data_IF_792835760504
#
_entry.id   IF_792835760504
#
_cell.length_a   1.000
_cell.length_b   1.000
_cell.length_c   1.000
_cell.angle_alpha   90.00
_cell.angle_beta   90.00
_cell.angle_gamma   90.00
#
_symmetry.space_group_name_H-M   'P 1'
#
loop_
_entity.id
_entity.type
_entity.pdbx_description
1 polymer ?
#
# COMPACT_ATOMS: atom_id res chain seq x y z
N UNK A 1 -49.45 24.72 10.13
CA UNK A 1 -48.38 24.80 9.73
C UNK A 1 -47.45 25.17 9.58
N UNK A 2 -47.08 26.11 8.16
CA UNK A 2 -46.72 27.29 8.09
C UNK A 2 -46.18 28.12 9.08
N UNK A 3 -47.36 28.60 9.95
CA UNK A 3 -47.16 29.72 10.69
C UNK A 3 -46.17 29.16 11.86
N UNK A 4 -46.43 27.93 12.32
CA UNK A 4 -45.64 27.53 13.61
C UNK A 4 -44.16 27.30 13.16
N UNK A 5 -44.11 26.51 12.12
CA UNK A 5 -42.50 26.21 11.56
C UNK A 5 -42.05 27.76 11.25
N UNK A 6 -42.12 29.00 11.01
CA UNK A 6 -41.92 29.99 10.84
C UNK A 6 -41.50 31.14 12.00
N UNK A 7 -42.45 30.34 13.42
CA UNK A 7 -42.41 31.13 14.67
C UNK A 7 -41.14 30.38 15.27
N UNK A 8 -40.92 29.05 15.02
CA UNK A 8 -39.44 28.06 15.14
C UNK A 8 -37.90 28.15 14.47
N UNK A 9 -38.15 28.62 13.17
CA UNK A 9 -37.14 29.03 12.38
C UNK A 9 -36.46 30.41 12.55
N UNK A 10 -37.69 31.44 12.76
CA UNK A 10 -37.08 33.09 13.25
C UNK A 10 -36.59 33.34 14.21
N UNK A 11 -37.65 32.59 15.28
CA UNK A 11 -37.69 33.23 16.42
C UNK A 11 -37.21 32.20 17.80
N UNK A 12 -36.49 30.91 17.12
CA UNK A 12 -35.61 30.31 17.96
C UNK A 12 -34.40 29.92 17.25
N UNK A 13 -34.33 29.79 15.85
CA UNK A 13 -33.94 29.15 14.95
C UNK A 13 -32.74 30.24 14.72
N UNK A 14 -33.39 31.56 14.39
CA UNK A 14 -32.85 32.79 14.10
C UNK A 14 -32.93 32.91 12.67
N UNK A 15 -33.35 32.11 11.68
CA UNK A 15 -33.52 32.83 10.07
C UNK A 15 -33.37 33.89 9.93
N UNK A 16 -32.59 34.14 8.63
CA UNK A 16 -32.13 35.71 7.88
C UNK A 16 -33.69 36.16 7.42
N UNK A 17 -34.55 37.34 7.93
CA UNK A 17 -35.77 37.91 7.59
C UNK A 17 -35.40 38.78 6.62
N UNK A 18 -33.96 39.28 6.64
CA UNK A 18 -33.96 40.57 5.27
C UNK A 18 -32.11 40.33 5.49
N UNK A 19 -31.64 41.07 4.41
CA UNK A 19 -30.38 41.58 4.27
C UNK A 19 -29.91 43.12 4.15
N UNK A 20 -28.85 43.72 4.85
CA UNK A 20 -28.49 44.55 4.29
C UNK A 20 -26.56 45.02 3.86
N UNK A 21 -27.06 45.50 2.63
CA UNK A 21 -25.66 46.09 1.99
C UNK A 21 -25.27 47.43 2.59
N UNK A 22 -23.99 47.16 2.89
CA UNK A 22 -22.77 48.00 3.65
C UNK A 22 -21.58 48.05 2.73
N UNK A 23 -21.28 49.06 1.65
CA UNK A 23 -20.50 49.21 0.50
C UNK A 23 -20.83 47.66 -0.21
N UNK A 24 -19.22 47.25 -0.54
CA UNK A 24 -19.52 45.44 -1.24
C UNK A 24 -19.18 44.46 -0.16
N UNK A 25 -19.82 44.77 1.46
CA UNK A 25 -20.54 43.39 2.01
C UNK A 25 -21.80 43.51 2.32
N UNK A 26 -22.01 41.99 2.34
CA UNK A 26 -23.76 41.84 2.75
C UNK A 26 -23.71 41.09 4.16
N UNK A 27 -24.55 41.63 4.86
CA UNK A 27 -24.94 40.72 6.34
C UNK A 27 -26.30 40.67 6.36
N UNK A 28 -26.32 39.70 7.08
CA UNK A 28 -28.02 39.14 7.34
C UNK A 28 -28.62 39.50 8.71
N UNK A 29 -29.99 40.34 8.59
CA UNK A 29 -30.72 40.54 9.64
C UNK A 29 -31.67 39.77 10.18
N UNK A 30 -31.20 38.87 11.22
CA UNK A 30 -32.15 38.31 12.01
C UNK A 30 -33.16 38.91 13.01
N UNK A 31 -34.06 38.47 13.49
CA UNK A 31 -35.12 38.31 14.41
C UNK A 31 -35.04 37.23 15.25
N UNK A 32 -34.56 37.18 16.46
CA UNK A 32 -34.78 36.06 17.18
C UNK A 32 -35.14 36.28 18.70
N UNK A 33 -36.15 35.65 19.71
CA UNK A 33 -36.73 36.25 20.54
C UNK A 33 -35.01 36.00 21.78
N UNK A 34 -34.97 36.68 22.84
CA UNK A 34 -33.86 36.36 23.93
C UNK A 34 -33.39 35.32 24.11
N UNK A 35 -32.42 34.80 24.76
CA UNK A 35 -31.96 33.88 24.90
C UNK A 35 -32.73 32.87 26.45
N UNK A 36 -33.48 33.48 26.99
CA UNK A 36 -33.99 33.35 27.97
C UNK A 36 -35.74 33.04 28.02
N UNK A 37 -36.15 33.14 26.52
CA UNK A 37 -37.33 32.57 26.14
C UNK A 37 -37.10 31.09 25.47
N UNK A 38 -36.05 31.07 25.53
CA UNK A 38 -35.27 29.82 24.52
C UNK A 38 -34.82 28.61 24.55
N UNK A 39 -34.13 28.93 26.28
CA UNK A 39 -33.25 27.69 26.58
C UNK A 39 -33.56 26.40 27.16
N UNK A 40 -35.71 26.51 26.83
CA UNK A 40 -35.92 25.14 27.80
C UNK A 40 -36.74 24.42 26.74
N UNK A 41 -37.30 23.33 26.79
CA UNK A 41 -38.07 22.91 26.16
C UNK A 41 -39.57 23.31 26.74
N UNK A 42 -39.70 23.54 27.79
CA UNK A 42 -41.12 24.06 28.16
C UNK A 42 -41.11 25.74 27.78
N UNK A 43 -40.28 26.09 27.84
CA UNK A 43 -40.17 27.83 27.22
C UNK A 43 -40.38 27.88 26.33
N UNK A 44 -39.56 27.10 25.38
CA UNK A 44 -40.37 27.44 24.10
C UNK A 44 -41.87 27.12 23.40
N UNK A 45 -41.91 25.69 24.26
CA UNK A 45 -43.60 25.53 24.16
C UNK A 45 -44.75 26.60 24.52
N UNK A 46 -44.48 27.87 25.48
CA UNK A 46 -45.00 28.88 26.62
C UNK A 46 -44.46 29.71 24.89
N UNK A 47 -43.87 30.02 24.20
CA UNK A 47 -43.49 30.83 22.93
C UNK A 47 -45.82 30.87 22.44
N UNK A 48 -45.72 32.44 22.28
CA UNK A 48 -46.86 32.34 21.73
C UNK A 48 -47.61 32.53 19.86
N UNK A 49 -48.49 32.01 19.28
CA UNK A 49 -48.49 32.49 18.25
C UNK A 49 -49.97 33.34 17.91
N UNK A 50 -50.17 33.40 17.27
CA UNK A 50 -51.27 34.40 17.00
C UNK A 50 -52.38 33.38 15.58
N UNK A 51 -53.21 33.24 16.23
CA UNK A 51 -54.50 32.50 15.27
C UNK A 51 -54.84 33.67 14.20
N UNK A 52 -55.44 32.95 13.19
CA UNK A 52 -55.77 33.76 12.37
C UNK A 52 -57.36 34.60 13.09
N UNK A 53 -58.14 34.05 13.94
CA UNK A 53 -59.22 35.05 14.91
C UNK A 53 -58.47 36.26 15.51
N UNK A 54 -56.89 36.19 15.74
CA UNK A 54 -56.34 37.56 16.39
C UNK A 54 -55.90 36.70 18.05
N UNK A 55 -56.67 35.35 18.16
CA UNK A 55 -56.29 34.94 19.70
C UNK A 55 -54.36 34.90 19.92
N UNK A 56 -53.86 34.71 20.90
CA UNK A 56 -52.91 34.49 21.22
C UNK A 56 -52.91 33.11 22.19
N UNK A 57 -52.16 32.02 21.35
CA UNK A 57 -52.43 30.60 21.76
C UNK A 57 -50.98 30.13 22.18
N UNK A 58 -50.91 29.68 23.20
CA UNK A 58 -49.33 28.97 23.52
C UNK A 58 -48.99 27.87 22.60
N UNK A 59 -47.94 27.57 21.60
CA UNK A 59 -47.22 26.65 21.25
C UNK A 59 -47.36 25.39 21.39
N UNK A 60 -47.43 25.15 22.81
CA UNK A 60 -47.68 23.66 23.67
C UNK A 60 -49.23 23.79 23.78
N UNK A 61 -50.22 24.46 23.04
CA UNK A 61 -51.43 23.49 22.63
C UNK A 61 -51.54 23.24 21.25
N UNK A 62 -51.04 23.25 20.56
CA UNK A 62 -50.99 23.14 19.39
C UNK A 62 -49.86 22.05 18.48
N UNK A 63 -48.73 22.02 19.75
CA UNK A 63 -47.24 20.92 19.35
C UNK A 63 -47.07 20.35 20.17
N UNK A 64 -46.22 19.17 20.24
CA UNK A 64 -46.07 17.92 21.30
C UNK A 64 -44.35 18.33 21.06
N UNK A 65 -43.92 18.78 22.17
CA UNK A 65 -42.30 19.63 22.47
C UNK A 65 -41.57 17.88 22.98
N UNK A 66 -40.92 16.83 22.50
CA UNK A 66 -39.81 16.01 23.01
C UNK A 66 -38.39 16.12 22.57
N UNK A 67 -38.11 15.81 23.48
CA UNK A 67 -36.30 15.89 23.27
C UNK A 67 -36.03 14.03 22.48
N UNK A 68 -35.82 13.82 21.53
CA UNK A 68 -35.29 12.63 21.41
C UNK A 68 -34.06 12.66 20.54
N UNK A 69 -33.21 11.36 21.28
CA UNK A 69 -31.87 11.25 20.51
C UNK A 69 -32.03 10.68 18.83
N UNK A 70 -31.57 11.84 17.98
CA UNK A 70 -31.60 11.38 16.93
C UNK A 70 -30.21 11.36 16.26
N UNK A 71 -29.97 11.13 14.53
CA UNK A 71 -28.69 11.16 13.94
C UNK A 71 -28.23 12.03 13.93
N UNK A 72 -27.25 12.60 14.54
CA UNK A 72 -25.89 13.74 14.03
C UNK A 72 -25.37 14.02 12.81
N UNK A 73 -25.35 12.88 12.33
CA UNK A 73 -25.08 13.20 10.76
C UNK A 73 -25.28 11.34 10.19
N UNK A 74 -25.93 11.50 8.89
CA UNK A 74 -26.38 10.62 8.02
C UNK A 74 -25.69 9.87 7.02
N UNK A 75 -24.31 9.60 7.13
CA UNK A 75 -23.18 8.90 5.96
C UNK A 75 -23.65 8.43 5.30
N UNK A 76 -23.63 8.50 4.13
CA UNK A 76 -23.81 7.66 2.78
C UNK A 76 -22.55 7.22 1.88
N UNK A 77 -22.52 5.97 1.14
CA UNK A 77 -21.21 6.07 0.35
C UNK A 77 -22.35 4.75 -0.36
N UNK A 78 -22.22 5.37 -1.70
CA UNK A 78 -22.94 4.72 -3.23
C UNK A 78 -24.49 4.26 -2.83
N UNK A 79 -24.69 5.74 -2.44
CA UNK A 79 -26.28 5.41 -1.83
C UNK A 79 -27.16 4.38 -0.92
N UNK A 80 -25.99 4.21 -0.21
CA UNK A 80 -26.14 3.23 1.42
C UNK A 80 -25.73 3.60 2.23
N UNK A 81 -26.30 4.28 3.34
CA UNK A 81 -26.03 4.30 4.61
C UNK A 81 -25.07 3.20 5.54
N UNK A 82 -23.79 3.78 5.96
CA UNK A 82 -22.72 3.32 6.53
C UNK A 82 -22.00 4.02 7.84
N UNK A 83 -21.62 3.19 8.55
CA UNK A 83 -21.08 4.26 9.74
C UNK A 83 -19.57 3.29 9.92
N UNK A 84 -18.80 4.32 9.64
CA UNK A 84 -17.12 4.19 10.01
C UNK A 84 -16.54 4.45 11.03
N UNK A 85 -15.79 2.72 11.42
CA UNK A 85 -14.76 3.28 12.23
C UNK A 85 -13.33 3.64 12.30
N UNK A 86 -12.94 4.30 12.55
CA UNK A 86 -11.41 4.76 11.97
C UNK A 86 -10.27 4.34 13.32
N UNK A 87 -9.75 4.08 12.63
CA UNK A 87 -8.56 2.85 13.37
C UNK A 87 -7.21 3.68 12.79
N UNK A 88 -5.95 3.95 13.53
CA UNK A 88 -4.50 4.26 13.48
C UNK A 88 -3.88 3.61 13.77
N UNK A 89 -3.17 2.55 13.06
CA UNK A 89 -2.46 1.49 13.15
C UNK A 89 -1.09 2.32 13.61
N UNK A 90 0.05 1.83 14.87
CA UNK A 90 1.25 2.19 14.77
C UNK A 90 2.01 1.28 15.82
N UNK A 91 3.66 1.38 14.64
CA UNK A 91 4.31 -0.45 15.79
C UNK A 91 3.38 -1.61 15.59
N UNK A 92 2.68 -1.63 14.15
CA UNK A 92 2.14 -2.82 13.81
C UNK A 92 2.33 -2.71 12.35
N UNK A 93 2.64 -4.86 11.66
CA UNK A 93 2.33 -4.64 10.21
C UNK A 93 0.67 -4.45 9.96
N UNK A 94 0.53 -4.28 8.88
CA UNK A 94 -1.00 -3.68 8.32
C UNK A 94 -2.12 -5.56 7.93
N UNK A 95 -0.84 -6.04 7.49
CA UNK A 95 -1.86 -7.28 6.67
C UNK A 95 -1.76 -7.77 8.27
N UNK A 96 -0.71 -8.17 8.96
CA UNK A 96 -1.06 -9.30 10.18
C UNK A 96 -1.88 -8.52 11.04
N UNK A 97 -2.31 -7.35 10.79
CA UNK A 97 -3.53 -6.83 12.19
C UNK A 97 -4.52 -7.01 11.62
N UNK A 98 -5.11 -7.22 10.12
CA UNK A 98 -6.53 -7.15 9.77
C UNK A 98 -6.89 -8.93 9.58
N UNK A 99 -5.42 -9.51 9.29
CA UNK A 99 -5.80 -11.20 9.88
C UNK A 99 -6.13 -11.76 11.09
N UNK A 100 -5.94 -10.75 12.46
CA UNK A 100 -6.22 -11.33 13.19
C UNK A 100 -7.49 -10.37 13.87
N UNK A 101 -7.51 -9.50 13.15
CA UNK A 101 -9.10 -8.48 13.36
C UNK A 101 -10.22 -8.98 13.04
N UNK A 102 -9.65 -9.85 11.55
CA UNK A 102 -10.94 -10.65 10.92
C UNK A 102 -11.42 -11.82 11.34
N UNK A 103 -10.25 -12.71 12.01
CA UNK A 103 -10.53 -13.66 13.05
C UNK A 103 -11.35 -13.09 13.92
N UNK A 104 -10.84 -12.59 15.27
CA UNK A 104 -11.64 -11.70 16.24
C UNK A 104 -12.94 -11.15 15.84
N UNK A 105 -13.39 -10.33 14.73
CA UNK A 105 -14.34 -10.04 14.46
C UNK A 105 -15.49 -11.52 14.03
N UNK A 106 -14.85 -12.06 13.25
CA UNK A 106 -15.92 -13.44 12.86
C UNK A 106 -16.09 -14.27 14.42
N UNK A 107 -15.28 -14.11 15.37
CA UNK A 107 -15.60 -14.75 16.35
C UNK A 107 -16.08 -14.33 17.57
N UNK A 108 -15.87 -12.91 17.37
CA UNK A 108 -16.77 -12.22 18.94
C UNK A 108 -18.18 -11.21 18.27
N UNK A 109 -18.12 -10.80 17.29
CA UNK A 109 -18.87 -9.90 16.88
C UNK A 109 -20.03 -11.03 16.38
N UNK A 110 -21.62 -10.60 16.55
CA UNK A 110 -22.62 -10.92 16.31
C UNK A 110 -23.51 -9.77 15.57
N UNK A 111 -23.47 -10.53 14.21
CA UNK A 111 -24.50 -9.33 13.34
C UNK A 111 -25.07 -9.96 12.69
N UNK A 112 -26.30 -9.08 12.09
CA UNK A 112 -27.15 -9.94 10.91
C UNK A 112 -26.52 -9.61 9.43
N UNK A 113 -26.31 -10.32 9.03
CA UNK A 113 -25.17 -10.72 7.52
C UNK A 113 -26.11 -10.16 6.35
N UNK A 114 -27.86 -10.34 6.56
CA UNK A 114 -28.27 -9.99 5.19
C UNK A 114 -28.51 -8.19 5.37
N UNK A 115 -28.54 -7.84 6.57
CA UNK A 115 -28.46 -6.45 6.83
C UNK A 115 -27.14 -5.55 7.10
N UNK A 116 -26.01 -5.84 7.36
CA UNK A 116 -25.27 -4.94 7.40
C UNK A 116 -23.71 -6.27 6.46
N UNK A 117 -22.96 -5.05 6.11
CA UNK A 117 -21.41 -5.43 5.21
C UNK A 117 -20.69 -5.09 5.99
N UNK A 118 -19.71 -5.47 6.54
CA UNK A 118 -17.78 -4.98 7.03
C UNK A 118 -17.54 -5.42 5.82
N UNK A 119 -17.00 -3.81 5.75
CA UNK A 119 -15.83 -3.86 4.61
C UNK A 119 -14.82 -3.03 5.30
N UNK A 120 -13.39 -3.30 5.03
CA UNK A 120 -12.56 -2.92 5.12
C UNK A 120 -11.66 -1.64 3.74
N UNK A 121 -11.47 -0.26 4.42
CA UNK A 121 -11.08 0.86 3.46
C UNK A 121 -9.83 1.22 4.20
N UNK A 122 -9.56 2.19 3.38
CA UNK A 122 -8.56 3.02 3.38
C UNK A 122 -6.71 2.39 2.90
N UNK A 123 -5.80 2.66 3.47
CA UNK A 123 -4.63 2.46 3.04
C UNK A 123 -4.46 0.91 2.99
N UNK A 124 -5.01 -0.32 2.92
CA UNK A 124 -5.20 -1.49 2.75
C UNK A 124 -5.80 -1.71 1.37
N UNK A 125 -6.89 -1.49 1.10
CA UNK A 125 -7.66 -1.71 -0.42
C UNK A 125 -6.77 -1.21 -1.52
N UNK A 126 -5.67 -0.26 -1.28
CA UNK A 126 -4.61 0.60 -1.92
C UNK A 126 -3.27 -0.61 -1.97
N UNK A 127 -3.25 -1.28 -0.89
CA UNK A 127 -1.93 -2.05 -0.70
C UNK A 127 -2.50 -3.52 -1.21
N UNK A 128 -3.63 -4.16 -1.04
CA UNK A 128 -4.38 -5.01 -1.73
C UNK A 128 -4.17 -5.23 -3.32
N UNK A 129 -4.70 -3.86 -3.63
CA UNK A 129 -4.54 -4.10 -5.22
C UNK A 129 -3.42 -3.74 -5.83
N UNK A 130 -2.68 -2.98 -5.15
CA UNK A 130 -1.02 -3.08 -5.52
C UNK A 130 -0.31 -4.53 -5.66
N UNK A 131 -0.38 -5.60 -4.44
CA UNK A 131 -0.06 -6.97 -4.62
C UNK A 131 -0.65 -7.58 -5.47
N UNK A 132 -2.15 -7.82 -5.85
CA UNK A 132 -2.69 -8.56 -6.64
C UNK A 132 -2.55 -8.06 -8.30
N UNK A 133 -1.89 -7.17 -8.48
CA UNK A 133 -1.23 -6.28 -9.65
C UNK A 133 0.12 -6.93 -9.91
N UNK A 134 1.17 -6.94 -8.35
CA UNK A 134 2.26 -7.67 -8.73
C UNK A 134 2.44 -9.30 -8.71
N UNK A 135 1.33 -10.06 -7.94
CA UNK A 135 0.87 -10.97 -8.52
C UNK A 135 0.47 -11.36 -9.67
N UNK A 136 0.31 -10.78 -10.57
CA UNK A 136 0.05 -11.12 -12.01
C UNK A 136 1.94 -10.66 -12.66
N UNK A 137 2.16 -9.40 -12.59
CA UNK A 137 3.57 -8.86 -13.33
C UNK A 137 4.36 -9.70 -13.14
N UNK A 138 4.36 -10.25 -11.78
CA UNK A 138 6.07 -10.41 -11.36
C UNK A 138 6.00 -11.93 -12.38
N UNK A 139 4.98 -12.67 -12.18
CA UNK A 139 4.90 -14.16 -13.83
C UNK A 139 5.30 -13.40 -15.26
N UNK A 140 4.79 -12.20 -15.23
CA UNK A 140 4.89 -12.05 -16.49
C UNK A 140 6.45 -11.41 -16.92
N UNK A 141 7.25 -10.81 -16.46
CA UNK A 141 8.17 -10.28 -16.45
C UNK A 141 8.96 -10.98 -16.27
N UNK A 142 9.33 -12.31 -15.43
CA UNK A 142 9.91 -13.27 -15.65
C UNK A 142 9.83 -14.53 -16.87
N UNK A 143 8.55 -14.40 -17.53
CA UNK A 143 8.72 -15.37 -18.44
C UNK A 143 9.32 -14.68 -19.87
N UNK A 144 8.98 -13.02 -19.34
CA UNK A 144 9.75 -12.30 -20.81
C UNK A 144 11.42 -12.52 -20.68
N UNK A 145 11.80 -12.24 -19.12
CA UNK A 145 13.08 -12.05 -19.02
C UNK A 145 13.82 -13.74 -19.48
N UNK A 146 12.69 -15.16 -19.18
CA UNK A 146 13.02 -16.11 -19.79
C UNK A 146 13.22 -16.19 -21.23
N UNK A 147 12.47 -15.72 -21.90
CA UNK A 147 12.71 -15.71 -22.94
C UNK A 147 13.46 -15.03 -23.85
N UNK A 148 14.15 -13.75 -23.26
CA UNK A 148 15.49 -12.98 -23.73
C UNK A 148 16.57 -13.80 -23.46
N UNK A 149 16.52 -14.45 -22.12
CA UNK A 149 17.62 -15.05 -22.31
C UNK A 149 17.79 -16.57 -23.03
N UNK A 150 16.46 -16.99 -23.21
CA UNK A 150 16.22 -18.06 -24.26
C UNK A 150 17.01 -17.69 -25.98
N UNK A 151 16.84 -15.99 -25.87
CA UNK A 151 17.15 -15.75 -27.52
C UNK A 151 18.18 -15.34 -27.26
N UNK A 152 18.84 -15.14 -25.92
CA UNK A 152 20.57 -15.03 -25.95
C UNK A 152 21.46 -16.47 -26.15
N UNK A 153 21.18 -17.03 -25.45
CA UNK A 153 21.76 -18.07 -25.03
C UNK A 153 21.46 -19.67 -26.40
N UNK A 154 19.88 -19.44 -26.61
CA UNK A 154 19.57 -20.99 -27.54
C UNK A 154 19.76 -21.95 -26.69
N UNK A 155 19.61 -22.03 -25.51
CA UNK A 155 19.92 -23.39 -24.76
C UNK A 155 18.65 -23.04 -23.73
N UNK A 156 17.60 -23.63 -23.47
CA UNK A 156 16.78 -23.66 -22.53
C UNK A 156 17.13 -24.12 -20.96
N UNK A 157 18.56 -25.10 -21.05
CA UNK A 157 19.49 -25.20 -19.58
C UNK A 157 19.51 -24.17 -19.17
N UNK A 158 20.36 -23.32 -20.04
CA UNK A 158 21.20 -22.21 -19.33
C UNK A 158 20.31 -20.89 -18.61
N UNK A 159 19.23 -20.64 -19.72
CA UNK A 159 17.93 -19.84 -19.07
C UNK A 159 17.34 -20.07 -17.99
N UNK A 160 17.15 -21.60 -18.01
CA UNK A 160 16.67 -22.15 -16.47
C UNK A 160 17.10 -22.04 -15.76
N UNK A 161 18.25 -22.38 -15.36
CA UNK A 161 19.29 -22.06 -14.53
C UNK A 161 19.48 -20.79 -13.50
N UNK A 162 19.84 -19.86 -14.97
CA UNK A 162 20.00 -18.32 -14.29
C UNK A 162 18.35 -17.85 -13.50
N UNK A 163 16.65 -18.30 -13.76
CA UNK A 163 15.91 -18.11 -13.87
C UNK A 163 15.73 -18.53 -12.17
N UNK A 164 16.33 -20.09 -11.99
CA UNK A 164 16.58 -20.83 -10.78
C UNK A 164 17.37 -19.87 -9.76
N UNK A 165 18.14 -19.07 -9.92
CA UNK A 165 19.13 -18.28 -8.84
C UNK A 165 18.31 -16.97 -8.55
N UNK A 166 17.05 -16.71 -9.19
CA UNK A 166 16.33 -15.58 -8.57
C UNK A 166 15.88 -15.56 -7.26
N UNK A 167 15.47 -16.91 -6.95
CA UNK A 167 14.73 -16.91 -5.68
C UNK A 167 15.93 -16.67 -4.64
N UNK A 168 17.56 -17.43 -4.49
CA UNK A 168 18.75 -17.35 -3.74
C UNK A 168 19.07 -15.91 -3.76
N UNK A 169 18.61 -15.41 -4.42
CA UNK A 169 18.96 -13.61 -4.84
C UNK A 169 17.68 -12.93 -3.63
N UNK A 170 16.78 -13.49 -3.89
CA UNK A 170 15.38 -12.94 -2.79
C UNK A 170 15.43 -13.17 -1.96
N UNK A 171 16.17 -14.25 -1.23
CA UNK A 171 16.42 -14.55 0.31
C UNK A 171 17.21 -13.79 0.82
N UNK A 172 18.58 -13.21 -0.25
CA UNK A 172 19.28 -12.39 0.60
C UNK A 172 18.80 -11.03 0.95
N UNK A 173 17.92 -10.44 -0.10
CA UNK A 173 16.84 -9.02 0.05
C UNK A 173 16.10 -9.04 1.25
N UNK A 174 15.10 -10.85 1.40
CA UNK A 174 14.09 -10.72 1.98
C UNK A 174 14.85 -10.61 3.99
N UNK A 175 15.92 -11.56 4.02
CA UNK A 175 16.79 -12.07 5.26
C UNK A 175 17.20 -9.73 5.60
N UNK A 176 17.69 -9.05 4.82
CA UNK A 176 18.14 -7.92 4.84
C UNK A 176 16.85 -7.19 5.28
N UNK A 177 15.52 -7.15 4.90
CA UNK A 177 14.34 -6.50 5.52
C UNK A 177 13.88 -7.12 6.67
N UNK A 178 14.25 -8.36 6.97
CA UNK A 178 13.90 -8.79 8.12
C UNK A 178 14.79 -8.84 9.52
N UNK A 179 15.71 -8.35 9.35
CA UNK A 179 16.74 -8.27 10.33
C UNK A 179 17.17 -7.11 10.76
N UNK A 180 16.30 -5.95 9.37
CA UNK A 180 16.58 -4.47 9.73
C UNK A 180 15.05 -4.16 10.60
N UNK A 181 14.11 -5.25 10.43
CA UNK A 181 13.04 -4.69 11.12
C UNK A 181 11.76 -4.02 10.10
N UNK A 182 11.83 -4.14 8.92
CA UNK A 182 11.59 -3.65 7.78
C UNK A 182 10.51 -4.95 6.95
N UNK A 183 9.43 -4.18 6.79
CA UNK A 183 8.02 -4.67 6.47
C UNK A 183 8.29 -4.84 4.91
N UNK A 184 7.67 -6.11 4.25
CA UNK A 184 7.24 -6.27 3.06
C UNK A 184 6.38 -5.29 2.71
N UNK A 185 6.81 -4.06 1.38
CA UNK A 185 5.92 -3.03 0.58
C UNK A 185 5.68 -2.58 -0.50
N UNK A 186 5.94 -1.75 -1.37
CA UNK A 186 5.83 -1.84 -2.38
C UNK A 186 7.00 -1.07 -2.91
N UNK A 187 7.66 -0.37 -1.72
CA UNK A 187 8.95 0.34 -2.49
C UNK A 187 9.96 -0.99 -2.09
N UNK A 188 9.78 -1.89 -1.51
CA UNK A 188 10.76 -3.44 -1.53
C UNK A 188 10.60 -3.94 -2.54
N UNK A 189 9.21 -4.22 -2.82
CA UNK A 189 9.14 -4.74 -4.45
C UNK A 189 9.47 -4.34 -5.45
N UNK A 190 9.72 -2.85 -5.38
CA UNK A 190 10.25 -2.46 -6.28
C UNK A 190 11.90 -2.33 -6.88
N UNK A 191 12.75 -2.64 -4.98
CA UNK A 191 14.33 -2.94 -4.76
C UNK A 191 14.21 -4.39 -5.48
N UNK A 192 13.20 -5.29 -5.27
CA UNK A 192 13.42 -7.01 -5.73
C UNK A 192 13.73 -7.09 -7.42
N UNK A 193 12.25 -6.27 -8.02
CA UNK A 193 12.49 -6.44 -9.12
C UNK A 193 14.07 -5.51 -9.89
N UNK A 194 14.67 -4.39 -9.48
CA UNK A 194 15.90 -4.04 -9.33
C UNK A 194 16.68 -5.28 -9.77
N UNK A 195 17.02 -6.00 -8.28
CA UNK A 195 17.79 -6.86 -7.96
C UNK A 195 17.76 -7.73 -8.56
N UNK A 196 16.43 -8.51 -8.90
CA UNK A 196 16.80 -9.55 -10.55
C UNK A 196 17.18 -9.17 -11.74
N UNK A 197 17.48 -7.47 -11.95
CA UNK A 197 17.87 -7.69 -13.36
C UNK A 197 19.11 -7.54 -13.36
N UNK A 198 20.09 -6.76 -12.21
CA UNK A 198 21.01 -6.75 -12.03
C UNK A 198 21.42 -8.21 -11.41
N UNK A 199 20.95 -8.74 -11.24
CA UNK A 199 21.89 -10.66 -10.78
C UNK A 199 21.67 -10.90 -12.13
N UNK A 200 20.08 -11.16 -12.50
CA UNK A 200 20.57 -11.71 -14.71
C UNK A 200 21.75 -11.22 -15.09
N UNK A 201 21.90 -9.65 -15.07
CA UNK A 201 22.75 -9.05 -16.04
C UNK A 201 24.35 -10.06 -15.31
N UNK A 202 24.36 -10.01 -14.75
CA UNK A 202 25.71 -10.11 -13.73
C UNK A 202 25.85 -12.29 -14.04
N UNK A 203 24.84 -12.69 -14.44
CA UNK A 203 24.49 -14.34 -14.26
C UNK A 203 25.32 -13.88 -15.86
N UNK A 204 24.37 -13.33 -16.76
CA UNK A 204 24.61 -13.47 -18.18
C UNK A 204 25.84 -13.29 -18.16
N UNK A 205 26.51 -12.09 -17.97
CA UNK A 205 28.21 -12.28 -17.94
C UNK A 205 28.84 -13.13 -17.56
N UNK A 206 28.57 -14.16 -16.69
CA UNK A 206 29.25 -14.95 -16.40
C UNK A 206 29.63 -16.03 -17.34
N UNK A 207 28.22 -16.82 -17.51
CA UNK A 207 27.40 -17.90 -18.50
C UNK A 207 28.10 -17.44 -19.79
N UNK A 208 28.23 -16.27 -20.45
CA UNK A 208 28.25 -16.15 -21.35
C UNK A 208 29.92 -15.95 -22.17
N UNK A 209 30.82 -15.71 -20.97
CA UNK A 209 31.90 -15.82 -20.62
C UNK A 209 32.37 -17.11 -20.63
N UNK A 210 31.85 -18.10 -19.66
CA UNK A 210 32.26 -19.74 -19.66
C UNK A 210 31.89 -20.15 -21.49
N UNK A 211 30.96 -19.98 -21.84
CA UNK A 211 30.42 -20.53 -23.16
C UNK A 211 31.26 -19.73 -24.31
N UNK A 212 32.35 -18.72 -24.36
CA UNK A 212 33.03 -17.86 -25.15
C UNK A 212 34.55 -19.23 -24.98
N UNK A 213 34.59 -19.50 -23.70
CA UNK A 213 35.81 -20.46 -23.33
C UNK A 213 35.67 -21.70 -23.91
N UNK A 214 34.52 -22.34 -23.46
CA UNK A 214 34.35 -23.88 -24.61
C UNK A 214 34.02 -23.90 -25.56
N UNK A 215 33.82 -22.72 -26.44
CA UNK A 215 33.92 -22.56 -28.01
C UNK A 215 35.07 -22.58 -28.67
N UNK A 216 36.18 -22.06 -27.43
CA UNK A 216 37.42 -21.96 -27.75
C UNK A 216 38.38 -23.59 -27.71
N UNK A 217 37.13 -24.55 -27.37
CA UNK A 217 37.76 -25.94 -27.12
C UNK A 217 38.19 -25.94 -25.98
N UNK A 218 38.65 -25.06 -24.43
CA UNK A 218 38.64 -25.69 -23.77
C UNK A 218 37.70 -26.25 -22.95
N UNK A 219 38.59 -27.44 -22.10
CA UNK A 219 37.94 -28.55 -21.47
C UNK A 219 36.93 -27.94 -19.92
N UNK A 220 35.61 -28.66 -20.02
CA UNK A 220 34.33 -28.13 -19.54
C UNK A 220 35.01 -27.68 -18.01
N UNK A 221 36.04 -28.16 -17.05
CA UNK A 221 35.76 -27.80 -15.68
C UNK A 221 37.27 -26.46 -15.51
N UNK A 222 37.82 -26.71 -16.88
CA UNK A 222 39.02 -25.18 -17.11
C UNK A 222 38.15 -24.15 -17.69
N UNK A 223 37.27 -24.48 -18.12
CA UNK A 223 36.35 -23.07 -18.80
C UNK A 223 35.49 -22.50 -17.51
N UNK A 224 35.09 -23.13 -16.72
CA UNK A 224 34.61 -22.67 -15.95
C UNK A 224 35.27 -22.35 -14.71
N UNK A 225 36.61 -22.65 -14.51
CA UNK A 225 37.08 -22.21 -13.66
C UNK A 225 37.92 -20.98 -14.03
N UNK A 226 38.61 -21.07 -15.11
CA UNK A 226 39.22 -19.55 -15.41
C UNK A 226 37.69 -18.69 -15.61
N UNK A 227 36.96 -19.38 -16.67
CA UNK A 227 35.70 -18.22 -16.43
C UNK A 227 35.59 -17.38 -15.19
N UNK A 228 35.07 -18.17 -14.42
CA UNK A 228 35.05 -17.81 -13.18
C UNK A 228 35.76 -16.57 -12.75
N UNK A 229 37.23 -17.24 -12.86
CA UNK A 229 38.06 -16.46 -11.87
C UNK A 229 38.55 -15.19 -12.90
N UNK A 230 38.13 -15.26 -14.41
CA UNK A 230 38.12 -14.03 -15.25
C UNK A 230 37.19 -12.70 -14.89
N UNK A 231 36.02 -13.56 -14.49
CA UNK A 231 34.73 -12.63 -14.00
C UNK A 231 34.77 -11.91 -12.81
N UNK A 232 35.72 -12.53 -11.50
CA UNK A 232 36.14 -12.19 -10.17
C UNK A 232 35.80 -10.67 -10.54
N UNK A 233 36.86 -10.24 -10.92
CA UNK A 233 37.18 -8.98 -10.84
C UNK A 233 35.92 -7.81 -11.29
N UNK A 234 35.67 -7.62 -12.71
CA UNK A 234 34.37 -7.39 -13.31
C UNK A 234 33.13 -7.59 -12.34
N UNK A 235 32.71 -8.40 -11.60
CA UNK A 235 31.43 -8.54 -11.11
C UNK A 235 31.71 -8.23 -10.04
N UNK A 236 32.82 -8.59 -8.93
CA UNK A 236 33.22 -7.50 -7.61
C UNK A 236 33.24 -5.97 -8.09
N UNK A 237 33.72 -5.45 -9.23
CA UNK A 237 33.16 -3.93 -9.37
C UNK A 237 31.91 -3.51 -9.56
N UNK A 238 31.15 -3.74 -10.21
CA UNK A 238 29.55 -3.68 -10.11
C UNK A 238 29.10 -3.75 -8.73
N UNK A 239 29.28 -4.68 -8.00
CA UNK A 239 28.52 -4.98 -7.00
C UNK A 239 29.48 -3.72 -5.67
N UNK A 240 30.46 -4.01 -5.63
CA UNK A 240 30.90 -2.27 -4.84
C UNK A 240 30.56 -1.14 -5.46
N UNK A 241 30.30 -1.01 -6.87
CA UNK A 241 29.67 0.27 -7.00
C UNK A 241 28.12 0.44 -6.11
N UNK A 242 27.55 -0.47 -7.24
CA UNK A 242 25.88 -0.70 -6.41
C UNK A 242 25.65 -0.43 -5.26
N UNK A 243 26.61 -1.26 -4.14
CA UNK A 243 26.80 -1.13 -3.03
C UNK A 243 27.01 0.39 -2.11
N UNK A 244 28.14 0.96 -2.80
CA UNK A 244 28.66 1.92 -2.15
C UNK A 244 27.96 3.26 -3.12
N UNK A 245 26.93 3.08 -3.55
CA UNK A 245 26.02 4.15 -4.06
C UNK A 245 24.85 3.70 -3.63
N UNK A 246 24.48 3.18 -3.03
CA UNK A 246 22.81 2.52 -2.47
C UNK A 246 22.67 2.20 -1.02
N UNK A 247 24.03 1.87 -0.42
CA UNK A 247 24.41 2.19 1.15
C UNK A 247 24.11 3.24 2.22
N UNK A 248 24.19 4.25 1.42
CA UNK A 248 23.89 5.93 2.17
C UNK A 248 22.55 5.64 2.53
N UNK A 249 22.02 5.81 1.01
CA UNK A 249 20.45 5.26 0.98
C UNK A 249 19.65 4.67 2.02
N UNK A 250 20.42 3.73 1.80
CA UNK A 250 19.37 2.43 3.00
C UNK A 250 19.79 2.79 4.26
N UNK A 251 20.73 3.68 4.79
CA UNK A 251 21.21 4.06 6.11
C UNK A 251 19.95 5.29 6.86
N UNK A 252 20.26 5.98 5.16
CA UNK A 252 19.58 7.59 5.45
C UNK A 252 18.56 7.54 6.51
N UNK A 253 18.51 9.08 7.47
CA UNK A 253 17.46 8.69 8.71
C UNK A 253 16.46 10.24 8.34
N UNK A 254 16.76 11.15 7.21
CA UNK A 254 16.16 12.22 6.60
C UNK A 254 14.61 11.84 6.09
N UNK A 255 13.91 13.18 6.15
CA UNK A 255 12.36 13.19 5.76
C UNK A 255 12.66 12.36 4.18
N UNK A 256 11.61 12.02 4.16
CA UNK A 256 11.30 11.06 3.30
C UNK A 256 12.21 9.98 2.73
N UNK A 257 13.05 9.60 3.92
CA UNK A 257 14.30 8.32 3.44
C UNK A 257 12.82 6.74 3.68
N UNK A 258 11.53 7.20 4.39
CA UNK A 258 10.62 5.89 4.43
C UNK A 258 10.80 5.06 3.44
N UNK A 259 10.67 6.16 1.78
CA UNK A 259 10.03 5.33 0.76
C UNK A 259 11.83 4.38 -0.28
N UNK A 260 12.72 5.04 0.60
CA UNK A 260 14.04 5.06 -0.63
C UNK A 260 14.98 3.47 0.34
N UNK A 261 14.74 3.67 1.80
CA UNK A 261 15.52 2.68 2.49
C UNK A 261 14.82 1.10 2.35
N UNK A 262 13.68 0.68 2.20
CA UNK A 262 13.39 -0.47 2.01
C UNK A 262 13.75 -0.79 0.56
N UNK A 263 13.34 -0.31 -0.55
CA UNK A 263 14.07 -0.36 -1.66
C UNK A 263 15.66 -0.28 -2.25
N UNK A 264 16.50 0.63 -1.04
CA UNK A 264 17.95 0.57 -1.37
C UNK A 264 18.60 -0.88 -0.45
N UNK A 265 17.70 -1.14 0.89
CA UNK A 265 18.03 -2.18 1.65
C UNK A 265 18.10 -3.51 0.91
N UNK A 266 17.20 -3.99 -0.07
CA UNK A 266 16.83 -4.80 -0.73
C UNK A 266 18.15 -5.14 -1.64
N UNK A 267 18.23 -4.14 -2.24
CA UNK A 267 19.57 -4.03 -3.54
C UNK A 267 20.77 -4.38 -2.66
N UNK A 268 21.15 -3.44 -1.86
CA UNK A 268 22.50 -3.50 -1.38
C UNK A 268 22.57 -4.55 -0.72
N UNK A 269 21.82 -5.51 0.04
CA UNK A 269 22.21 -6.51 0.88
C UNK A 269 21.77 -7.64 0.05
N UNK A 270 20.74 -8.08 -0.97
CA UNK A 270 20.20 -8.53 -2.23
C UNK A 270 21.86 -8.65 -2.92
N UNK A 271 22.19 -7.70 -3.52
CA UNK A 271 23.46 -7.74 -4.18
C UNK A 271 24.77 -8.38 -3.54
N UNK A 272 25.15 -8.00 -2.08
CA UNK A 272 26.15 -8.54 -1.41
C UNK A 272 26.09 -10.25 -1.60
N UNK A 273 24.79 -10.67 -1.02
CA UNK A 273 24.35 -12.41 -1.17
C UNK A 273 24.53 -12.75 -2.51
N UNK A 274 24.07 -12.12 -3.45
CA UNK A 274 23.76 -12.67 -4.86
C UNK A 274 25.05 -13.00 -5.55
N UNK A 275 25.96 -11.32 -5.64
CA UNK A 275 27.43 -11.35 -6.04
C UNK A 275 28.23 -12.69 -4.99
N UNK A 276 27.88 -13.32 -4.50
CA UNK A 276 28.80 -14.67 -3.42
C UNK A 276 27.85 -15.60 -4.43
N UNK A 277 26.62 -15.87 -4.28
CA UNK A 277 26.07 -16.76 -5.10
C UNK A 277 26.24 -17.07 -6.46
N UNK A 278 26.36 -15.82 -7.09
CA UNK A 278 26.86 -15.73 -8.39
C UNK A 278 28.03 -15.91 -9.06
N UNK A 279 29.14 -15.83 -7.92
CA UNK A 279 30.80 -16.29 -8.12
C UNK A 279 31.13 -17.81 -7.75
N UNK A 280 30.31 -18.83 -7.01
CA UNK A 280 30.19 -19.48 -6.19
C UNK A 280 29.45 -20.83 -6.52
N UNK A 281 28.08 -20.07 -6.55
CA UNK A 281 27.10 -21.41 -6.75
C UNK A 281 27.12 -21.33 -8.45
N UNK A 282 26.90 -20.43 -8.92
CA UNK A 282 26.36 -20.10 -10.52
C UNK A 282 27.76 -21.04 -11.46
N UNK A 283 28.58 -20.75 -11.05
CA UNK A 283 29.80 -21.92 -12.13
C UNK A 283 30.15 -23.59 -11.78
N UNK A 284 29.66 -24.12 -10.64
CA UNK A 284 29.23 -24.87 -9.67
C UNK A 284 28.10 -25.65 -10.51
N UNK A 285 27.12 -25.00 -10.45
CA UNK A 285 25.43 -25.30 -11.20
C UNK A 285 25.67 -25.28 -12.70
N UNK A 286 26.77 -24.93 -13.06
CA UNK A 286 26.85 -24.65 -14.54
C UNK A 286 27.54 -26.12 -15.28
N UNK A 287 28.72 -26.19 -14.23
CA UNK A 287 29.53 -27.63 -14.44
C UNK A 287 28.75 -28.81 -14.48
N UNK A 288 27.88 -28.57 -13.29
CA UNK A 288 26.82 -30.08 -13.10
C UNK A 288 25.95 -29.98 -14.44
N UNK A 289 25.51 -28.94 -14.50
CA UNK A 289 24.42 -29.33 -16.18
C UNK A 289 24.90 -29.90 -17.24
N UNK A 290 26.00 -28.86 -17.49
CA UNK A 290 26.92 -29.28 -18.62
C UNK A 290 27.55 -30.74 -18.46
N UNK A 291 27.70 -31.54 -17.38
CA UNK A 291 28.83 -32.53 -17.39
C UNK A 291 27.76 -33.75 -17.51
N UNK A 292 26.20 -33.41 -16.88
CA UNK A 292 25.22 -34.49 -17.02
C UNK A 292 24.88 -34.19 -18.66
N UNK A 293 24.76 -33.30 -19.40
CA UNK A 293 25.12 -33.70 -20.70
C UNK A 293 26.08 -34.55 -21.45
N UNK A 294 27.06 -34.17 -21.38
CA UNK A 294 28.24 -35.47 -21.61
C UNK A 294 27.94 -36.49 -21.35
N UNK A 295 27.23 -36.88 -20.47
CA UNK A 295 26.60 -38.35 -20.07
C UNK A 295 25.34 -38.69 -20.76
N UNK A 296 24.98 -38.22 -21.56
CA UNK A 296 23.26 -38.57 -22.04
C UNK A 296 23.88 -38.47 -23.57
N UNK A 297 24.70 -37.83 -24.13
CA UNK A 297 25.62 -37.97 -25.32
C UNK A 297 26.44 -38.90 -25.67
#
# INVERSE_FOLDING_TARGET
MADVAELIEVAVGGKAVSQVFIGSKVYDVICRYNETYRDSPEKIGSLMLTSASGAKIPLSQVTDIRTLTGASTISREMNRRHLTVRINLRGRDLTSFLQEANEKIRETVRYDRTAYRIRWDGQFENQSRAYSRLAVIVPLVLAFMFLLLYGAFRDFRQAGLLISMLPLAVFGGMLALNVRGMTFNVSSAVGFIALFGVSIQNGVIMISHINVLRHRGTALKEAVVSGASHRLRPVMMTAVVAIAGLLPASLSSGIGSDVQRPLATVIVYGLLFGTVITLYVLPALYYMLENAKSKDD
#
